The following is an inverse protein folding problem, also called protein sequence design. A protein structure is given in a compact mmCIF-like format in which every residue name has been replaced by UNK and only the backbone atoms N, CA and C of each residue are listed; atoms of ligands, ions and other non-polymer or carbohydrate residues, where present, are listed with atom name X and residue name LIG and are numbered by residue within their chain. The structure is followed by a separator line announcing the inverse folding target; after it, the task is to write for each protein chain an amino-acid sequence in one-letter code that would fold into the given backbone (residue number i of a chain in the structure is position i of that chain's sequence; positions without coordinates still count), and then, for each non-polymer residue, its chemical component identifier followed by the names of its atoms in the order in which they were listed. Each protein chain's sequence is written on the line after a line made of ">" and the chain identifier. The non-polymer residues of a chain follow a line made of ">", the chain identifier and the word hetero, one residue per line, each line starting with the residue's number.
data_IF_579650105999
#
_entry.id   IF_579650105999
#
_cell.length_a   1.000
_cell.length_b   1.000
_cell.length_c   1.000
_cell.angle_alpha   90.00
_cell.angle_beta   90.00
_cell.angle_gamma   90.00
#
_symmetry.space_group_name_H-M   'P 1'
#
loop_
_entity.id
_entity.type
_entity.pdbx_description
1 polymer ?
#
# COMPACT_ATOMS: atom_id res chain seq x y z
N UNK A 1 -2.34 -13.11 -9.59
CA UNK A 1 -2.82 -12.94 -8.31
C UNK A 1 -3.58 -11.27 -8.47
N UNK A 2 -4.77 -11.80 -7.58
CA UNK A 2 -5.59 -10.23 -7.58
C UNK A 2 -5.72 -10.30 -5.71
N UNK A 3 -5.34 -8.89 -5.26
CA UNK A 3 -5.16 -8.44 -4.41
C UNK A 3 -6.58 -8.12 -3.58
N UNK A 4 -7.24 -8.90 -3.05
CA UNK A 4 -8.26 -8.21 -2.36
C UNK A 4 -8.96 -7.20 -1.05
N UNK A 5 -9.18 -6.07 -0.59
CA UNK A 5 -9.58 -5.66 0.16
C UNK A 5 -11.19 -6.39 0.71
N UNK A 6 -11.34 -7.25 1.89
CA UNK A 6 -12.27 -7.52 2.50
C UNK A 6 -13.80 -6.85 2.74
N UNK A 7 -14.76 -7.12 2.54
CA UNK A 7 -15.88 -5.89 3.08
C UNK A 7 -16.25 -5.36 3.96
N UNK A 8 -15.61 -6.42 5.09
CA UNK A 8 -15.54 -6.01 6.54
C UNK A 8 -14.13 -5.36 6.62
N UNK A 9 -13.70 -4.77 6.02
CA UNK A 9 -12.37 -4.00 6.28
C UNK A 9 -13.02 -2.58 6.24
N UNK A 10 -12.09 -1.87 6.82
CA UNK A 10 -12.61 -0.28 6.97
C UNK A 10 -12.70 0.37 5.79
N UNK A 11 -12.93 1.42 5.14
CA UNK A 11 -13.07 2.45 3.71
C UNK A 11 -11.65 3.01 4.06
N UNK A 12 -10.92 3.19 3.25
CA UNK A 12 -9.84 4.22 3.53
C UNK A 12 -10.00 5.53 3.83
N UNK A 13 -8.91 6.12 5.33
CA UNK A 13 -9.51 7.12 6.43
C UNK A 13 -8.63 7.78 7.13
N UNK A 14 -7.19 7.68 5.96
CA UNK A 14 -5.92 8.11 5.94
C UNK A 14 -5.72 9.45 6.20
N UNK A 15 -5.94 10.82 6.86
CA UNK A 15 -5.82 12.11 6.56
C UNK A 15 -4.35 12.66 6.08
N UNK A 16 -4.86 13.95 6.05
CA UNK A 16 -3.54 14.74 5.60
C UNK A 16 -2.41 14.49 6.79
N UNK A 17 -2.20 14.23 7.92
CA UNK A 17 -1.41 13.92 9.13
C UNK A 17 -0.53 12.89 8.56
N UNK A 18 -1.41 11.83 8.16
CA UNK A 18 -0.83 10.67 8.25
C UNK A 18 -0.21 10.54 6.61
N UNK A 19 -0.46 10.99 5.44
CA UNK A 19 0.25 11.57 4.43
C UNK A 19 1.39 12.02 4.50
N UNK A 20 1.71 13.10 5.42
CA UNK A 20 2.85 13.73 5.86
C UNK A 20 3.85 13.00 6.74
N UNK A 21 3.35 11.87 7.84
CA UNK A 21 4.51 10.90 8.12
C UNK A 21 4.55 9.88 7.25
N UNK A 22 4.03 9.59 6.27
CA UNK A 22 4.35 8.35 5.16
C UNK A 22 5.39 9.05 4.73
N UNK A 23 5.43 10.38 4.06
CA UNK A 23 5.66 10.92 2.82
C UNK A 23 7.26 11.40 3.89
N UNK A 24 7.52 11.71 5.12
CA UNK A 24 8.34 11.53 6.27
C UNK A 24 9.36 10.67 6.16
N UNK A 25 8.79 9.63 6.49
CA UNK A 25 9.39 7.87 6.11
C UNK A 25 10.20 8.05 5.18
N UNK A 26 9.68 8.05 4.03
CA UNK A 26 10.33 7.79 3.06
C UNK A 26 11.75 8.97 2.98
N UNK A 27 11.25 9.89 2.52
CA UNK A 27 12.19 11.10 2.87
C UNK A 27 14.08 10.47 3.92
N UNK A 28 13.37 10.88 4.97
CA UNK A 28 14.41 9.86 5.89
C UNK A 28 15.11 8.79 5.82
N UNK A 29 14.58 8.25 4.17
CA UNK A 29 15.65 6.78 4.19
C UNK A 29 16.63 6.98 3.11
N UNK A 30 16.77 8.32 2.61
CA UNK A 30 17.85 8.16 1.69
C UNK A 30 19.35 8.43 2.15
N UNK A 31 19.34 7.85 3.01
CA UNK A 31 20.29 7.67 3.47
C UNK A 31 20.73 6.42 4.11
N UNK A 32 20.49 4.94 3.17
CA UNK A 32 20.58 3.76 3.54
C UNK A 32 20.07 3.22 4.74
N UNK A 33 19.50 3.79 6.02
CA UNK A 33 18.76 3.05 6.69
C UNK A 33 17.87 2.36 6.33
N UNK A 34 17.46 1.20 6.74
CA UNK A 34 16.68 0.01 6.73
C UNK A 34 14.71 0.87 7.61
N UNK A 35 14.32 1.02 6.98
CA UNK A 35 12.80 1.51 7.56
C UNK A 35 12.10 -0.14 7.54
N UNK A 36 11.51 0.05 8.83
CA UNK A 36 9.59 -0.96 9.12
C UNK A 36 9.00 -0.04 8.64
N UNK A 37 8.33 -0.17 7.39
CA UNK A 37 6.91 0.00 6.93
C UNK A 37 5.69 -0.41 8.06
N UNK A 38 6.41 -1.18 9.12
CA UNK A 38 5.12 -2.26 9.47
C UNK A 38 4.85 -3.42 8.66
N UNK A 39 4.75 -4.31 9.33
CA UNK A 39 3.93 -5.54 9.12
C UNK A 39 2.77 -5.71 7.92
N UNK A 40 2.77 -6.41 7.23
CA UNK A 40 1.46 -6.71 6.24
C UNK A 40 0.86 -7.97 6.81
N UNK A 41 -0.04 -8.49 6.97
CA UNK A 41 -1.07 -9.36 7.22
C UNK A 41 -1.86 -10.00 5.57
N UNK A 42 -1.46 -11.15 4.94
CA UNK A 42 -2.64 -11.46 3.84
C UNK A 42 -2.86 -12.83 4.17
N UNK A 43 -4.02 -13.28 3.63
CA UNK A 43 -5.04 -14.48 4.14
C UNK A 43 -5.03 -14.87 2.72
N UNK A 44 -4.69 -16.13 2.13
CA UNK A 44 -4.59 -16.67 0.82
C UNK A 44 -6.17 -17.70 0.68
N UNK A 45 -6.98 -16.71 0.29
CA UNK A 45 -8.21 -16.74 -0.16
C UNK A 45 -8.96 -17.88 -1.06
N UNK A 46 -7.96 -19.10 -1.64
CA UNK A 46 -8.02 -19.86 -2.99
C UNK A 46 -7.21 -19.20 -4.04
N UNK A 47 -7.76 -19.83 -5.04
CA UNK A 47 -7.13 -20.21 -6.24
C UNK A 47 -8.85 -19.97 -7.15
N UNK A 48 -9.04 -18.72 -8.30
CA UNK A 48 -10.10 -19.25 -9.00
C UNK A 48 -9.54 -19.20 -10.88
N UNK A 49 -10.01 -19.90 -11.33
CA UNK A 49 -9.47 -19.64 -12.68
C UNK A 49 -7.83 -20.00 -12.54
N UNK A 50 -7.45 -19.36 -13.26
CA UNK A 50 -6.10 -18.81 -13.17
C UNK A 50 -5.42 -17.53 -11.92
N UNK A 51 -6.33 -16.98 -11.60
CA UNK A 51 -6.10 -15.67 -10.36
C UNK A 51 -6.11 -16.91 -9.05
N UNK A 52 -4.74 -16.59 -8.03
CA UNK A 52 -4.91 -16.51 -6.73
C UNK A 52 -5.77 -15.32 -5.74
N UNK A 53 -7.05 -15.10 -5.46
CA UNK A 53 -7.04 -14.33 -4.77
C UNK A 53 -6.28 -14.03 -3.26
N UNK A 54 -6.37 -13.10 -2.75
CA UNK A 54 -5.04 -12.82 -1.62
C UNK A 54 -5.72 -11.67 -0.89
N UNK A 55 -6.33 -11.60 -0.07
CA UNK A 55 -7.21 -10.83 0.98
C UNK A 55 -5.86 -9.84 1.97
N UNK A 56 -6.28 -8.84 2.24
CA UNK A 56 -5.55 -8.04 2.90
C UNK A 56 -6.16 -7.67 3.72
N UNK A 57 -5.69 -8.27 5.17
CA UNK A 57 -6.06 -8.34 6.48
C UNK A 57 -5.42 -7.27 7.46
N UNK A 58 -4.42 -7.03 7.62
CA UNK A 58 -3.48 -6.26 8.15
C UNK A 58 -2.79 -5.31 6.79
N UNK A 59 -2.69 -3.65 7.04
CA UNK A 59 -2.22 -2.85 6.35
C UNK A 59 -2.34 -2.30 4.67
N UNK A 60 -3.54 -2.15 5.11
CA UNK A 60 -4.88 -2.06 3.89
C UNK A 60 -4.57 -0.51 3.69
N UNK A 61 -4.72 0.75 4.37
CA UNK A 61 -3.83 1.80 4.28
C UNK A 61 -2.90 1.92 3.95
N UNK A 62 -2.13 1.74 4.29
CA UNK A 62 -0.46 1.68 3.71
C UNK A 62 -0.47 1.21 2.46
N UNK A 63 -1.40 0.35 2.00
CA UNK A 63 -0.88 -0.59 0.77
C UNK A 63 -1.61 0.26 -0.35
N UNK A 64 -2.41 0.68 -0.40
CA UNK A 64 -3.50 1.52 -0.74
C UNK A 64 -2.27 3.28 -0.87
N UNK A 65 -1.86 3.56 -0.25
CA UNK A 65 -1.76 4.85 -0.24
C UNK A 65 -0.54 4.58 -1.10
N UNK A 66 0.35 3.41 -1.17
CA UNK A 66 1.92 3.45 -1.78
C UNK A 66 0.99 3.03 -3.43
N UNK A 67 -0.20 2.16 -4.04
CA UNK A 67 -0.13 2.36 -4.91
C UNK A 67 -0.83 3.57 -5.41
N UNK A 68 -1.39 4.43 -4.96
CA UNK A 68 -1.59 6.22 -5.54
C UNK A 68 -0.34 6.90 -5.65
N UNK A 69 0.58 6.58 -4.51
CA UNK A 69 1.71 7.49 -5.16
C UNK A 69 2.77 6.94 -5.59
N UNK A 70 2.90 5.98 -6.14
CA UNK A 70 3.60 5.08 -7.04
C UNK A 70 2.82 5.40 -8.52
N UNK A 71 1.83 5.47 -9.08
CA UNK A 71 0.73 6.03 -9.88
C UNK A 71 1.17 7.41 -10.39
N UNK A 72 0.95 8.49 -9.32
CA UNK A 72 1.19 9.89 -9.39
C UNK A 72 2.41 10.18 -9.74
N UNK A 73 3.08 9.66 -8.97
CA UNK A 73 4.94 9.49 -9.53
C UNK A 73 4.88 8.95 -10.83
N UNK A 74 5.01 7.99 -11.44
CA UNK A 74 5.01 7.65 -12.56
C UNK A 74 4.63 8.51 -13.60
N UNK A 75 2.87 8.99 -13.10
CA UNK A 75 2.25 10.10 -14.11
C UNK A 75 3.17 11.44 -14.27
N UNK A 76 3.90 11.42 -13.12
CA UNK A 76 5.07 12.81 -13.22
C UNK A 76 6.48 12.55 -14.03
N UNK A 77 6.82 11.18 -13.79
CA UNK A 77 8.04 10.74 -14.68
C UNK A 77 8.25 11.02 -15.80
N UNK A 78 6.79 10.45 -16.14
CA UNK A 78 6.57 10.35 -17.79
C UNK A 78 5.67 11.30 -18.23
N UNK A 79 5.65 12.86 -17.71
CA UNK A 79 5.28 14.38 -18.35
C UNK A 79 6.33 15.09 -18.61
N UNK A 80 7.31 14.47 -17.61
CA UNK A 80 8.52 14.99 -17.96
C UNK A 80 9.72 14.63 -19.43
#
# INVERSE_FOLDING_TARGET
>A
KIFNVPIYQRSYSWRKENLQDFLSDLINQYNEKKYFLGSFLFHMNGTKNEFTFIDIVDGQQRLTTFVIFIRELIIRLLEE
#
